data_IF_856696782467
#
_entry.id   IF_856696782467
#
_cell.length_a   1.000
_cell.length_b   1.000
_cell.length_c   1.000
_cell.angle_alpha   90.00
_cell.angle_beta   90.00
_cell.angle_gamma   90.00
#
_symmetry.space_group_name_H-M   'P 1'
#
loop_
_entity.id
_entity.type
_entity.pdbx_description
1 polymer ?
#
# COMPACT_ATOMS: atom_id res chain seq x y z
N UNK A 1 25.45 11.93 -1.90
CA UNK A 1 24.49 10.56 -2.35
C UNK A 1 23.32 10.37 -1.03
N UNK A 2 22.55 11.00 -1.08
CA UNK A 2 21.16 10.86 -0.46
C UNK A 2 20.18 9.11 -0.38
N UNK A 3 21.44 8.45 0.25
CA UNK A 3 20.64 7.51 0.45
C UNK A 3 19.61 7.64 1.58
N UNK A 4 17.90 7.64 1.37
CA UNK A 4 16.88 8.45 2.22
C UNK A 4 17.10 7.18 2.97
N UNK A 5 16.65 6.82 3.96
CA UNK A 5 16.65 5.60 5.29
C UNK A 5 15.48 4.60 4.71
N UNK A 6 16.21 3.29 4.08
CA UNK A 6 15.20 2.80 4.04
C UNK A 6 14.32 2.31 5.19
N UNK A 7 13.13 2.35 5.24
CA UNK A 7 12.20 2.35 6.32
C UNK A 7 11.45 1.24 5.74
N UNK A 8 10.20 0.91 6.75
CA UNK A 8 9.67 -0.60 6.92
C UNK A 8 8.34 0.13 7.37
N UNK A 9 6.85 -0.14 6.30
CA UNK A 9 5.83 -0.62 6.92
C UNK A 9 5.68 -0.89 8.31
N UNK A 10 4.68 -0.39 8.75
CA UNK A 10 4.38 -1.24 9.96
C UNK A 10 3.85 -2.76 9.60
N UNK A 11 4.00 -3.77 10.50
CA UNK A 11 3.62 -4.76 10.44
C UNK A 11 1.96 -5.02 10.87
N UNK A 12 1.25 -5.80 10.31
CA UNK A 12 -0.39 -6.06 9.78
C UNK A 12 -0.66 -6.00 8.58
N UNK A 13 -2.17 -6.11 9.00
CA UNK A 13 -2.57 -6.26 7.62
C UNK A 13 -3.29 -4.73 6.83
N UNK A 14 -2.86 -4.54 5.99
CA UNK A 14 -3.50 -3.57 4.89
C UNK A 14 -4.99 -3.29 4.08
N UNK A 15 -6.09 -2.98 4.38
CA UNK A 15 -7.16 -3.29 3.55
C UNK A 15 -7.24 -2.09 2.33
N UNK A 16 -7.47 -2.63 1.32
CA UNK A 16 -7.50 -1.82 0.22
C UNK A 16 -9.17 -1.32 0.02
N UNK A 17 -9.31 -0.27 0.06
CA UNK A 17 -10.19 0.46 -0.08
C UNK A 17 -10.66 1.42 -1.47
N UNK A 18 -11.72 1.41 -2.51
CA UNK A 18 -11.77 3.04 -2.89
C UNK A 18 -13.03 3.78 -2.50
N UNK A 19 -12.76 4.90 -2.46
CA UNK A 19 -13.86 5.86 -1.98
C UNK A 19 -14.72 6.00 -3.20
N UNK A 20 -16.27 5.70 -2.81
CA UNK A 20 -17.00 5.49 -3.13
C UNK A 20 -17.66 6.74 -3.64
N UNK A 21 -18.19 6.86 -4.66
CA UNK A 21 -19.02 8.42 -5.27
C UNK A 21 -20.01 8.78 -3.78
N UNK A 22 -20.13 10.47 -3.80
CA UNK A 22 -20.97 10.99 -2.75
C UNK A 22 -22.61 10.43 -2.73
N UNK A 23 -22.76 9.66 -3.38
CA UNK A 23 -24.46 9.11 -3.50
C UNK A 23 -24.31 7.83 -3.50
N UNK A 24 -23.15 7.01 -3.02
CA UNK A 24 -23.30 5.64 -3.11
C UNK A 24 -22.11 5.18 -1.19
N UNK A 25 -22.02 4.07 -0.94
CA UNK A 25 -21.34 3.55 -0.12
C UNK A 25 -20.17 4.58 0.12
N UNK A 26 -19.64 4.72 0.71
CA UNK A 26 -18.37 5.75 1.46
C UNK A 26 -17.10 4.87 1.24
N UNK A 27 -17.31 3.68 1.17
CA UNK A 27 -15.60 2.84 0.89
C UNK A 27 -16.35 2.06 0.51
N UNK A 28 -15.45 1.18 -0.41
CA UNK A 28 -15.74 -0.26 -1.60
C UNK A 28 -14.24 -0.75 -0.86
N UNK A 29 -14.69 -1.97 -0.19
CA UNK A 29 -13.13 -3.01 0.28
C UNK A 29 -12.83 -3.51 -1.56
N UNK A 30 -11.50 -3.29 -1.83
CA UNK A 30 -11.17 -4.38 -2.77
C UNK A 30 -10.38 -5.17 -2.32
N UNK A 31 -10.46 -6.47 -1.52
CA UNK A 31 -9.91 -7.60 -1.47
C UNK A 31 -8.74 -8.06 -2.05
N UNK A 32 -8.88 -8.09 -3.27
CA UNK A 32 -7.74 -8.39 -4.15
C UNK A 32 -6.54 -7.66 -4.24
N UNK A 33 -6.69 -6.39 -3.70
CA UNK A 33 -5.42 -5.71 -3.05
C UNK A 33 -5.10 -5.59 -1.76
N UNK A 34 -5.72 -6.28 -0.79
CA UNK A 34 -5.16 -6.37 0.70
C UNK A 34 -3.78 -7.23 0.35
N UNK A 35 -3.21 -6.90 1.60
CA UNK A 35 -1.87 -7.08 1.37
C UNK A 35 -1.84 -7.08 3.01
N UNK A 36 -0.51 -8.14 3.70
CA UNK A 36 0.05 -8.33 4.86
C UNK A 36 1.39 -8.09 4.93
N UNK A 37 2.07 -6.98 5.84
CA UNK A 37 3.38 -6.29 6.16
C UNK A 37 3.79 -7.66 7.17
N UNK A 38 4.17 -8.94 6.65
CA UNK A 38 4.87 -9.63 7.56
C UNK A 38 5.97 -9.26 8.13
N UNK A 39 7.53 -9.29 7.44
CA UNK A 39 8.25 -8.71 7.85
C UNK A 39 9.52 -7.78 7.59
N UNK A 40 9.68 -6.57 7.66
CA UNK A 40 10.88 -5.89 6.94
C UNK A 40 10.19 -5.07 5.94
N UNK A 41 10.67 -5.15 4.44
CA UNK A 41 10.25 -4.97 3.30
C UNK A 41 9.32 -6.18 2.75
N UNK A 42 8.91 -6.75 3.37
CA UNK A 42 7.88 -8.51 2.38
C UNK A 42 6.58 -8.06 3.07
N UNK A 43 5.72 -8.21 1.80
CA UNK A 43 4.41 -8.44 1.39
C UNK A 43 4.05 -9.65 1.25
N UNK A 44 2.60 -9.95 2.16
CA UNK A 44 2.35 -10.98 1.31
C UNK A 44 0.37 -11.10 1.14
N UNK A 45 0.67 -11.26 0.02
CA UNK A 45 -1.37 -10.99 -0.58
C UNK A 45 -2.12 -12.77 -0.63
N UNK A 46 -3.44 -12.69 -1.06
CA UNK A 46 -3.80 -14.39 -1.39
C UNK A 46 -3.17 -14.92 -2.95
N UNK A 47 -2.84 -13.93 -3.47
CA UNK A 47 -1.85 -14.33 -5.04
C UNK A 47 -0.58 -14.62 -4.41
N UNK A 48 0.45 -14.48 -3.50
CA UNK A 48 1.21 -14.84 -2.89
C UNK A 48 2.30 -13.89 -2.55
N UNK A 49 3.39 -14.19 -2.27
CA UNK A 49 4.32 -12.95 -1.41
C UNK A 49 5.27 -11.93 -2.58
N UNK A 50 6.23 -10.86 -1.60
CA UNK A 50 6.80 -10.21 -2.68
C UNK A 50 7.55 -8.97 -1.81
N UNK A 51 8.30 -8.27 -2.51
CA UNK A 51 8.72 -7.19 -1.61
C UNK A 51 8.38 -5.78 -1.73
N UNK A 52 8.42 -4.53 -1.37
CA UNK A 52 8.32 -3.49 -1.48
C UNK A 52 9.33 -2.52 -0.75
N UNK A 53 9.42 -1.14 -1.58
CA UNK A 53 10.61 -0.06 -0.84
C UNK A 53 10.08 1.00 -0.81
N UNK A 54 10.56 1.37 0.34
CA UNK A 54 9.64 2.08 1.20
C UNK A 54 10.61 3.39 1.10
N UNK A 55 10.97 4.37 0.67
CA UNK A 55 11.94 5.48 0.41
C UNK A 55 11.02 7.30 1.35
N UNK A 56 10.85 7.34 2.70
CA UNK A 56 10.54 8.29 3.59
C UNK A 56 8.91 8.51 3.35
N UNK A 57 8.38 8.51 1.79
CA UNK A 57 6.53 8.10 2.44
C UNK A 57 6.26 7.34 0.89
N UNK A 58 7.11 7.23 -0.22
CA UNK A 58 6.64 6.58 -1.31
C UNK A 58 6.99 4.89 -1.09
N UNK A 59 6.42 4.48 -1.04
CA UNK A 59 5.96 2.65 -1.33
C UNK A 59 6.33 2.40 -2.46
N UNK A 60 7.33 1.77 -3.04
CA UNK A 60 6.97 0.87 -4.24
C UNK A 60 7.49 -0.39 -4.71
N UNK A 61 6.33 -1.48 -4.79
CA UNK A 61 6.33 -2.54 -5.06
C UNK A 61 7.36 -3.33 -6.44
N UNK A 62 8.28 -3.81 -5.91
CA UNK A 62 9.40 -4.21 -6.85
C UNK A 62 9.26 -6.03 -7.47
N UNK A 63 8.28 -6.42 -6.34
CA UNK A 63 8.81 -7.83 -6.53
C UNK A 63 7.17 -8.39 -5.99
N UNK A 64 6.47 -9.79 -6.85
CA UNK A 64 5.04 -10.20 -6.12
C UNK A 64 4.01 -9.90 -7.15
N UNK A 65 2.56 -10.24 -6.96
CA UNK A 65 1.67 -10.04 -7.63
C UNK A 65 1.38 -8.48 -7.89
N UNK A 66 2.13 -7.56 -7.38
CA UNK A 66 1.65 -5.99 -7.26
C UNK A 66 2.69 -4.99 -7.86
N UNK A 67 3.96 -5.97 -8.37
CA UNK A 67 5.04 -5.65 -8.84
C UNK A 67 4.60 -3.95 -9.99
N UNK A 68 5.12 -2.78 -9.89
CA UNK A 68 5.07 -1.82 -10.54
C UNK A 68 3.95 -1.03 -9.86
N UNK A 69 3.26 -1.20 -9.13
CA UNK A 69 2.46 -0.41 -7.96
C UNK A 69 3.44 0.62 -6.98
N UNK A 70 3.16 1.66 -7.21
CA UNK A 70 3.51 2.58 -5.92
C UNK A 70 2.18 3.50 -4.93
N UNK A 71 2.53 3.48 -3.95
CA UNK A 71 1.74 3.67 -2.84
C UNK A 71 2.54 4.88 -2.25
N UNK A 72 1.76 6.46 -1.94
CA UNK A 72 2.34 6.89 -0.72
C UNK A 72 1.71 6.64 0.58
N UNK A 73 2.88 6.53 1.35
CA UNK A 73 2.36 6.77 3.00
C UNK A 73 2.22 8.32 3.18
N UNK A 74 0.28 8.14 3.51
CA UNK A 74 -0.09 9.72 3.82
C UNK A 74 0.03 9.23 5.57
N UNK A 75 -0.08 8.34 6.14
CA UNK A 75 0.56 7.93 7.63
C UNK A 75 1.16 6.79 8.21
N UNK A 76 1.09 7.19 9.48
CA UNK A 76 1.64 5.58 9.96
C UNK A 76 1.22 4.28 9.74
N UNK A 77 -0.01 4.43 9.13
CA UNK A 77 -0.67 3.48 8.62
C UNK A 77 -1.48 3.10 7.67
N UNK A 78 -1.62 4.55 7.12
CA UNK A 78 -2.15 4.66 6.25
C UNK A 78 -1.98 4.84 4.54
N UNK A 79 -2.12 4.30 3.62
CA UNK A 79 -1.06 4.33 1.93
C UNK A 79 -2.56 4.73 1.17
N UNK A 80 -1.98 5.56 0.16
CA UNK A 80 -2.85 5.89 -1.43
C UNK A 80 -2.42 5.11 -1.94
N UNK A 81 -2.62 4.64 -3.17
CA UNK A 81 -2.02 4.29 -4.58
C UNK A 81 -1.70 5.52 -5.21
N UNK A 82 -0.58 5.16 -5.79
CA UNK A 82 -0.33 6.40 -6.70
C UNK A 82 -0.24 5.73 -8.20
N UNK A 83 -0.90 6.55 -9.34
CA UNK A 83 -0.63 6.24 -10.30
C UNK A 83 0.91 6.05 -10.88
N UNK A 84 0.96 5.60 -12.60
CA UNK A 84 2.01 5.82 -13.64
C UNK A 84 2.81 7.34 -13.22
N UNK A 85 2.38 8.04 -13.13
CA UNK A 85 1.92 9.65 -13.13
C UNK A 85 2.81 9.87 -11.25
N UNK A 86 2.64 9.23 -10.77
CA UNK A 86 3.03 9.77 -9.01
C UNK A 86 2.18 10.23 -8.60
N UNK A 87 0.59 10.22 -9.08
CA UNK A 87 -0.25 11.35 -8.46
C UNK A 87 -1.04 10.70 -7.37
N UNK A 88 -2.00 11.07 -6.67
CA UNK A 88 -2.47 10.21 -5.56
C UNK A 88 -3.94 9.56 -6.22
N UNK A 89 -4.15 8.15 -6.81
CA UNK A 89 -4.84 7.57 -7.36
C UNK A 89 -6.19 7.67 -5.93
N UNK A 90 -7.32 6.73 -6.41
CA UNK A 90 -8.44 6.93 -5.71
C UNK A 90 -8.36 6.13 -4.96
N UNK A 91 -7.83 4.46 -4.88
CA UNK A 91 -7.35 3.66 -3.61
C UNK A 91 -6.82 4.11 -2.74
N UNK A 92 -7.15 3.86 -1.47
CA UNK A 92 -6.61 3.97 -0.25
C UNK A 92 -6.67 2.86 0.80
N UNK A 93 -5.30 2.63 1.07
CA UNK A 93 -4.91 1.14 1.78
C UNK A 93 -4.84 1.34 3.36
N UNK A 94 -5.44 1.01 4.20
CA UNK A 94 -5.87 1.31 5.67
C UNK A 94 -5.15 0.19 6.46
N UNK A 95 -4.34 0.49 7.35
CA UNK A 95 -3.61 -1.05 8.72
C UNK A 95 -4.65 -1.14 9.49
N UNK A 96 -5.26 -2.47 8.93
CA UNK A 96 -6.03 -3.20 10.32
C UNK A 96 -5.70 -3.36 11.05
N UNK A 97 -4.76 -2.98 12.09
CA UNK A 97 -4.54 -3.41 13.05
C UNK A 97 -5.45 -4.33 14.10
N UNK A 98 -5.58 -4.73 14.10
CA UNK A 98 -6.58 -6.06 15.10
C UNK A 98 -5.48 -6.72 15.83
#
# INVERSE_FOLDING_TARGET
MAGGKLQTLPQGRYICSLPGDALGKAWEEIPDKDFVIDNGSTYRTEAGTGTYLLTGRQVQFTRGPMKGMAFERISGGTLRLLDENGQPGRVRCVRSAR
#
